data_IF_949089408026
#
_entry.id   IF_949089408026
#
_cell.length_a   1.000
_cell.length_b   1.000
_cell.length_c   1.000
_cell.angle_alpha   90.00
_cell.angle_beta   90.00
_cell.angle_gamma   90.00
#
_symmetry.space_group_name_H-M   'P 1'
#
loop_
_entity.id
_entity.type
_entity.pdbx_description
1 polymer ?
#
# COMPACT_ATOMS: atom_id res chain seq x y z
N UNK A 1 18.87 -5.91 -24.91
CA UNK A 1 19.77 -5.81 -23.58
C UNK A 1 18.69 -5.13 -22.47
N UNK A 2 18.07 -6.29 -22.04
CA UNK A 2 16.85 -5.95 -20.60
C UNK A 2 16.48 -6.52 -19.94
N UNK A 3 16.57 -7.87 -19.73
CA UNK A 3 16.27 -8.87 -18.63
C UNK A 3 17.03 -9.45 -17.51
N UNK A 4 18.36 -9.48 -18.02
CA UNK A 4 18.76 -10.12 -16.45
C UNK A 4 19.29 -8.63 -15.19
N UNK A 5 18.67 -7.36 -15.92
CA UNK A 5 19.16 -6.41 -14.97
C UNK A 5 18.09 -6.45 -14.08
N UNK A 6 17.00 -6.97 -14.17
CA UNK A 6 15.36 -6.88 -13.37
C UNK A 6 15.84 -7.71 -12.14
N UNK A 7 15.93 -9.05 -11.94
CA UNK A 7 16.08 -9.96 -10.54
C UNK A 7 16.57 -9.29 -9.84
N UNK A 8 18.50 -8.93 -10.31
CA UNK A 8 19.21 -8.71 -8.89
C UNK A 8 18.43 -7.01 -8.62
N UNK A 9 18.51 -6.36 -9.16
CA UNK A 9 18.28 -4.65 -8.89
C UNK A 9 16.71 -5.43 -8.01
N UNK A 10 15.86 -6.08 -8.28
CA UNK A 10 14.49 -6.09 -7.44
C UNK A 10 15.00 -7.02 -5.90
N UNK A 11 15.99 -7.27 -6.06
CA UNK A 11 16.31 -7.79 -4.42
C UNK A 11 17.15 -6.66 -3.81
N UNK A 12 17.13 -5.37 -4.14
CA UNK A 12 17.85 -3.94 -3.84
C UNK A 12 16.56 -3.55 -3.07
N UNK A 13 15.04 -3.82 -3.36
CA UNK A 13 13.77 -3.69 -3.18
C UNK A 13 13.53 -4.62 -1.75
N UNK A 14 13.95 -5.65 -2.23
CA UNK A 14 13.29 -6.70 -1.48
C UNK A 14 14.53 -7.60 -0.83
N UNK A 15 15.36 -7.12 0.23
CA UNK A 15 16.60 -8.35 0.62
C UNK A 15 16.16 -8.92 1.34
N UNK A 16 14.75 -8.98 2.32
CA UNK A 16 14.25 -10.22 2.58
C UNK A 16 14.49 -11.87 1.81
N UNK A 17 13.51 -11.12 0.40
CA UNK A 17 13.41 -12.24 -0.66
C UNK A 17 14.59 -12.96 -1.31
N UNK A 18 15.96 -11.79 -1.20
CA UNK A 18 16.90 -12.42 -1.41
C UNK A 18 17.63 -13.53 -0.83
N UNK A 19 17.43 -13.20 0.73
CA UNK A 19 17.53 -14.26 1.74
C UNK A 19 16.87 -15.87 1.64
N UNK A 20 15.55 -14.95 1.69
CA UNK A 20 14.61 -16.32 1.02
C UNK A 20 14.33 -17.04 -0.75
N UNK A 21 15.21 -17.01 -1.10
CA UNK A 21 15.36 -17.61 -2.34
C UNK A 21 15.29 -18.62 -2.94
N UNK A 22 16.11 -19.54 -1.86
CA UNK A 22 15.88 -20.97 -1.73
C UNK A 22 14.35 -21.28 -1.25
N UNK A 23 14.02 -20.75 -0.42
CA UNK A 23 12.62 -20.97 0.17
C UNK A 23 11.40 -22.07 -0.61
N UNK A 24 10.74 -22.64 -0.10
CA UNK A 24 9.41 -22.90 -1.06
C UNK A 24 8.38 -21.44 -0.79
N UNK A 25 7.61 -21.36 -1.75
CA UNK A 25 6.66 -19.86 -1.36
C UNK A 25 5.70 -20.36 -0.26
N UNK A 26 5.24 -21.75 -0.10
CA UNK A 26 4.60 -21.64 1.04
C UNK A 26 5.13 -21.76 2.53
N UNK A 27 6.30 -21.32 2.22
CA UNK A 27 6.91 -21.59 3.91
C UNK A 27 7.33 -19.84 4.30
N UNK A 28 6.80 -18.99 2.95
CA UNK A 28 7.03 -17.13 3.59
C UNK A 28 5.77 -17.08 4.28
N UNK A 29 6.49 -15.63 5.03
CA UNK A 29 5.61 -14.83 6.20
C UNK A 29 4.51 -14.06 4.92
N UNK A 30 3.35 -13.82 5.24
CA UNK A 30 2.38 -13.04 4.37
C UNK A 30 3.12 -11.67 3.91
N UNK A 31 3.64 -10.99 4.91
CA UNK A 31 4.82 -9.88 4.58
C UNK A 31 5.68 -10.32 3.44
N UNK A 32 6.24 -10.95 3.41
CA UNK A 32 7.65 -12.11 2.43
C UNK A 32 6.19 -12.27 0.98
N UNK A 33 5.06 -13.03 1.19
CA UNK A 33 4.11 -13.20 0.17
C UNK A 33 3.64 -11.70 -0.48
N UNK A 34 3.72 -10.90 0.43
CA UNK A 34 3.03 -9.76 -0.57
C UNK A 34 4.55 -8.99 -1.34
N UNK A 35 5.70 -9.07 -0.65
CA UNK A 35 6.58 -8.26 -1.22
C UNK A 35 7.33 -9.47 -2.39
N UNK A 36 7.01 -10.53 -2.56
CA UNK A 36 6.92 -11.44 -3.67
C UNK A 36 5.58 -10.98 -5.07
N UNK A 37 4.53 -10.41 -4.48
CA UNK A 37 3.27 -10.46 -5.57
C UNK A 37 3.96 -8.81 -6.05
N UNK A 38 4.53 -8.23 -5.48
CA UNK A 38 5.02 -6.38 -5.58
C UNK A 38 6.08 -6.95 -6.55
N UNK A 39 7.02 -7.79 -5.77
CA UNK A 39 8.43 -7.87 -6.81
C UNK A 39 8.02 -9.11 -8.27
N UNK A 40 6.51 -9.96 -8.64
CA UNK A 40 6.21 -10.24 -9.80
C UNK A 40 5.82 -9.48 -10.42
N UNK A 41 4.89 -8.66 -9.96
CA UNK A 41 4.14 -7.09 -10.76
C UNK A 41 5.49 -6.54 -11.33
N UNK A 42 6.51 -6.67 -10.81
CA UNK A 42 7.67 -5.47 -11.20
C UNK A 42 8.58 -6.05 -12.69
N UNK A 43 8.28 -7.08 -12.55
CA UNK A 43 9.24 -8.16 -13.41
C UNK A 43 8.53 -7.76 -14.88
N UNK A 44 7.04 -7.03 -15.31
CA UNK A 44 6.62 -6.79 -16.25
C UNK A 44 7.08 -5.22 -16.68
N UNK A 45 7.79 -4.61 -15.43
CA UNK A 45 8.00 -3.31 -16.32
C UNK A 45 6.69 -2.41 -16.34
N UNK A 46 5.81 -2.41 -15.13
CA UNK A 46 4.51 -2.06 -15.07
C UNK A 46 4.56 -0.35 -15.13
N UNK A 47 4.32 0.39 -15.92
CA UNK A 47 3.98 1.95 -15.35
C UNK A 47 3.16 2.35 -14.54
N UNK A 48 1.88 1.07 -14.12
CA UNK A 48 0.92 1.34 -13.17
C UNK A 48 0.83 0.26 -12.11
N UNK A 49 0.39 0.00 -10.89
CA UNK A 49 0.52 -1.14 -10.45
C UNK A 49 -0.47 -0.94 -9.02
N UNK A 50 -1.24 -1.87 -9.25
CA UNK A 50 -2.70 -2.22 -8.41
C UNK A 50 -2.55 -2.95 -7.36
N UNK A 51 -2.61 -2.51 -6.09
CA UNK A 51 -2.51 -2.85 -4.93
C UNK A 51 -4.32 -3.07 -4.43
N UNK A 52 -4.13 -3.69 -3.82
CA UNK A 52 -5.68 -3.97 -2.79
C UNK A 52 -5.18 -4.53 -1.44
N UNK A 53 -5.55 -3.86 -0.48
CA UNK A 53 -5.24 -4.20 0.92
C UNK A 53 -4.27 -5.13 1.17
N UNK A 54 -3.15 -3.84 1.18
CA UNK A 54 -1.73 -4.64 1.15
C UNK A 54 -1.56 -4.86 2.13
N UNK A 55 -1.70 -4.14 3.38
CA UNK A 55 -2.07 -4.25 4.91
C UNK A 55 -2.34 -5.01 5.43
N UNK A 56 -3.77 -5.74 4.49
CA UNK A 56 -4.49 -6.60 5.62
C UNK A 56 -3.72 -7.97 6.59
N UNK A 57 -3.50 -8.35 7.41
CA UNK A 57 -3.22 -9.43 8.00
C UNK A 57 -1.74 -9.25 8.40
N UNK A 58 -0.99 -8.16 8.43
CA UNK A 58 0.57 -7.92 8.26
C UNK A 58 0.93 -7.17 9.71
N UNK A 59 1.09 -7.16 10.47
CA UNK A 59 1.87 -6.61 11.54
C UNK A 59 2.86 -5.60 11.39
N UNK A 60 2.65 -4.38 11.90
CA UNK A 60 2.83 -2.53 12.28
C UNK A 60 3.99 -2.69 10.99
N UNK A 61 4.85 -3.38 11.52
CA UNK A 61 6.37 -3.05 10.97
C UNK A 61 6.66 -3.62 9.18
N UNK A 62 5.83 -5.31 9.18
CA UNK A 62 5.67 -5.29 7.92
C UNK A 62 4.94 -4.15 7.16
N UNK A 63 4.00 -3.49 7.64
CA UNK A 63 3.59 -2.58 6.48
C UNK A 63 4.00 -1.45 6.40
N UNK A 64 4.89 -0.94 6.90
CA UNK A 64 5.41 0.03 7.02
C UNK A 64 6.59 0.14 5.95
N UNK A 65 7.37 -1.47 6.36
CA UNK A 65 8.44 -1.65 5.37
C UNK A 65 7.84 -1.91 3.81
N UNK A 66 6.65 -2.28 3.44
CA UNK A 66 5.96 -2.43 2.57
C UNK A 66 6.15 -1.31 1.52
N UNK A 67 5.35 -0.12 2.36
CA UNK A 67 4.70 1.07 1.93
C UNK A 67 5.59 1.83 1.82
N UNK A 68 7.32 1.86 2.54
CA UNK A 68 8.50 2.37 2.23
C UNK A 68 9.07 1.74 0.77
N UNK A 69 8.59 0.48 0.82
CA UNK A 69 9.19 0.12 -0.47
C UNK A 69 8.67 0.44 -1.75
N UNK A 70 7.38 0.77 -1.55
CA UNK A 70 6.42 1.18 -2.54
C UNK A 70 6.57 2.71 -2.92
N UNK A 71 6.88 3.21 -2.02
CA UNK A 71 7.23 4.95 -1.86
C UNK A 71 8.52 5.22 -2.49
N UNK A 72 9.69 4.30 -2.40
CA UNK A 72 10.62 4.12 -3.14
C UNK A 72 10.90 3.47 -4.82
N UNK A 73 9.93 3.01 -5.52
CA UNK A 73 9.38 2.60 -6.27
C UNK A 73 8.40 3.90 -7.36
N UNK A 74 7.95 4.25 -6.74
CA UNK A 74 7.32 5.06 -6.89
C UNK A 74 8.53 6.84 -7.77
N UNK A 75 9.03 6.70 -6.54
CA UNK A 75 9.97 8.15 -6.33
C UNK A 75 10.91 7.83 -7.47
N UNK A 76 11.83 6.71 -7.22
CA UNK A 76 12.90 6.37 -8.06
C UNK A 76 12.73 5.77 -9.74
N UNK A 77 11.69 4.81 -9.74
CA UNK A 77 11.27 4.26 -10.80
C UNK A 77 10.13 4.96 -11.51
N UNK A 78 9.68 5.37 -10.94
CA UNK A 78 8.18 6.59 -11.41
C UNK A 78 6.77 5.55 -12.18
N UNK A 79 7.15 4.49 -10.90
CA UNK A 79 6.10 3.76 -11.25
C UNK A 79 4.89 4.13 -10.06
N UNK A 80 3.59 4.41 -11.34
CA UNK A 80 2.54 4.68 -10.38
C UNK A 80 1.82 3.69 -9.86
N UNK A 81 0.62 3.86 -8.41
CA UNK A 81 0.35 3.19 -7.94
C UNK A 81 -1.04 3.41 -7.31
N UNK A 82 -2.26 2.40 -8.00
CA UNK A 82 -3.32 3.24 -7.27
C UNK A 82 -3.35 1.56 -6.41
N UNK A 83 -3.69 2.56 -5.01
CA UNK A 83 -4.37 1.70 -3.51
C UNK A 83 -5.47 1.72 -3.19
N UNK A 84 -6.00 0.51 -3.15
CA UNK A 84 -7.11 0.50 -2.30
C UNK A 84 -6.77 -0.02 -1.23
N UNK A 85 -7.13 0.60 0.23
CA UNK A 85 -6.81 0.39 1.84
C UNK A 85 -7.56 0.97 2.54
N UNK A 86 -8.37 0.18 3.51
CA UNK A 86 -8.78 0.80 4.58
C UNK A 86 -8.56 1.33 5.93
N UNK A 87 -6.77 0.85 6.14
CA UNK A 87 -5.99 1.27 6.87
C UNK A 87 -5.82 3.02 6.59
N UNK A 88 -7.07 3.92 6.95
CA UNK A 88 -6.48 5.52 6.48
C UNK A 88 -5.25 5.88 6.92
N UNK A 89 -5.06 5.77 7.86
CA UNK A 89 -3.44 6.23 8.27
C UNK A 89 -2.62 5.80 7.51
N UNK A 90 -2.50 4.82 7.45
CA UNK A 90 -1.73 4.28 6.18
C UNK A 90 -1.74 4.85 4.66
N UNK A 91 -2.50 4.67 4.43
CA UNK A 91 -2.47 5.19 3.02
C UNK A 91 -3.05 7.02 2.75
N UNK A 92 -3.14 7.49 3.92
CA UNK A 92 -2.98 8.69 3.74
C UNK A 92 -1.60 9.40 3.64
N UNK A 93 -0.84 8.63 5.03
CA UNK A 93 0.72 8.66 4.92
C UNK A 93 1.61 8.74 3.90
N UNK A 94 1.06 7.46 2.96
CA UNK A 94 1.97 7.59 1.71
C UNK A 94 1.74 7.86 0.18
N UNK A 95 0.28 8.03 0.38
CA UNK A 95 -0.38 8.49 -0.85
C UNK A 95 -0.46 9.95 -1.16
N UNK A 96 -0.10 10.82 -2.63
CA UNK A 96 -0.27 11.75 -2.89
C UNK A 96 -1.95 12.51 -2.77
N UNK A 97 -2.85 11.62 -3.68
CA UNK A 97 -4.37 11.90 -3.62
C UNK A 97 -4.87 10.21 -3.03
N UNK A 98 -5.98 11.58 -2.47
CA UNK A 98 -7.30 10.27 -1.91
C UNK A 98 -8.72 10.41 -2.71
N UNK A 99 -9.21 9.24 -2.58
CA UNK A 99 -10.91 8.87 -2.81
C UNK A 99 -11.43 8.82 -1.54
N UNK A 100 -12.09 8.84 -0.84
CA UNK A 100 -12.92 8.18 0.39
C UNK A 100 -13.89 8.09 -0.23
N UNK A 101 -14.46 6.43 -0.05
CA UNK A 101 -15.39 5.93 -0.56
C UNK A 101 -16.20 4.93 0.43
N UNK A 102 -18.09 5.56 0.33
CA UNK A 102 -18.69 5.10 1.11
C UNK A 102 -19.83 4.47 0.52
N UNK A 103 -20.41 3.23 0.49
CA UNK A 103 -21.76 2.71 0.25
C UNK A 103 -21.09 2.49 -1.66
N UNK A 104 -20.20 2.44 -2.09
CA UNK A 104 -20.12 2.37 -3.49
C UNK A 104 -19.69 3.64 -3.87
N UNK A 105 -19.69 4.80 -3.11
CA UNK A 105 -19.89 6.16 -3.64
C UNK A 105 -18.55 7.22 -3.01
N UNK A 106 -17.96 7.92 -3.77
CA UNK A 106 -16.97 8.82 -3.62
C UNK A 106 -17.64 10.09 -2.66
N UNK A 107 -17.41 10.17 -1.38
CA UNK A 107 -17.92 11.21 -0.55
C UNK A 107 -17.05 11.99 -0.74
N UNK A 108 -15.30 11.93 -0.82
CA UNK A 108 -14.74 13.41 -0.45
C UNK A 108 -13.43 12.86 -1.43
N UNK A 109 -12.68 13.63 -1.84
CA UNK A 109 -11.60 13.19 -2.75
C UNK A 109 -10.60 14.84 -2.61
N UNK A 110 -9.20 14.61 -3.03
CA UNK A 110 -8.25 15.47 -2.60
C UNK A 110 -6.94 15.15 -2.14
N UNK A 111 -5.97 16.22 -2.18
CA UNK A 111 -4.54 16.05 -1.78
C UNK A 111 -4.74 15.08 -0.05
N UNK A 112 -3.83 14.60 -0.64
CA UNK A 112 -3.46 12.84 1.08
C UNK A 112 -3.42 13.92 2.24
N UNK A 113 -2.57 15.04 2.59
CA UNK A 113 -2.24 15.82 3.12
C UNK A 113 -3.34 16.69 3.84
N UNK A 114 -4.16 17.48 3.11
CA UNK A 114 -5.44 17.82 3.10
C UNK A 114 -6.61 16.71 4.38
N UNK A 115 -6.91 15.78 3.40
CA UNK A 115 -7.47 14.85 3.76
C UNK A 115 -7.11 14.31 5.25
N UNK A 116 -6.11 13.86 5.68
CA UNK A 116 -5.40 13.93 6.83
C UNK A 116 -5.44 14.72 8.18
N UNK A 117 -5.94 16.47 7.48
CA UNK A 117 -6.29 17.33 8.45
C UNK A 117 -7.02 17.63 8.44
N UNK A 118 -8.49 17.04 7.90
CA UNK A 118 -9.73 17.23 7.40
C UNK A 118 -10.25 16.60 8.90
N UNK A 119 -10.99 17.68 9.81
CA UNK A 119 -11.63 17.26 11.13
C UNK A 119 -12.33 15.80 10.47
N UNK A 120 -13.95 15.51 9.70
CA UNK A 120 -14.87 15.00 9.59
C UNK A 120 -13.62 13.35 9.01
N UNK A 121 -12.42 13.54 8.23
CA UNK A 121 -11.64 11.95 7.99
C UNK A 121 -11.01 12.16 9.26
N UNK A 122 -10.92 13.05 10.51
CA UNK A 122 -9.99 12.29 11.69
C UNK A 122 -10.73 11.94 12.12
N UNK A 123 -12.62 12.39 12.59
CA UNK A 123 -13.57 11.90 13.68
C UNK A 123 -13.86 10.32 12.98
N UNK A 124 -14.01 10.31 11.85
CA UNK A 124 -15.11 9.22 11.30
C UNK A 124 -14.04 8.11 10.89
N UNK A 125 -12.83 8.72 9.98
CA UNK A 125 -11.68 7.43 9.32
C UNK A 125 -10.26 7.21 10.27
N UNK A 126 -9.76 7.97 10.86
CA UNK A 126 -8.49 8.08 11.53
C UNK A 126 -9.11 7.34 13.41
N UNK A 127 -10.37 7.20 13.48
CA UNK A 127 -10.83 6.88 14.65
C UNK A 127 -10.11 7.81 15.94
N UNK A 128 -10.10 9.15 15.78
CA UNK A 128 -9.41 10.34 16.74
C UNK A 128 -10.48 10.59 17.87
N UNK A 129 -11.44 10.39 17.84
CA UNK A 129 -13.00 10.38 18.67
C UNK A 129 -13.31 9.05 19.31
N UNK A 130 -13.61 9.43 20.87
CA UNK A 130 -13.68 8.69 21.78
C UNK A 130 -14.89 8.13 22.00
N UNK A 131 -15.73 8.97 21.35
CA UNK A 131 -17.16 8.27 21.07
C UNK A 131 -18.09 7.70 19.92
N UNK A 132 -16.98 7.78 18.58
CA UNK A 132 -17.82 7.14 17.34
C UNK A 132 -17.25 5.55 17.27
N UNK A 133 -17.01 4.52 18.26
CA UNK A 133 -17.25 3.26 17.47
C UNK A 133 -18.27 2.54 17.13
N UNK A 134 -19.12 2.73 16.77
CA UNK A 134 -20.48 1.94 16.68
C UNK A 134 -21.11 1.83 15.24
N UNK A 135 -20.55 2.86 14.19
CA UNK A 135 -21.24 3.24 12.77
C UNK A 135 -20.70 2.53 11.66
N UNK A 136 -19.47 2.31 11.52
CA UNK A 136 -18.77 1.85 10.16
C UNK A 136 -17.56 0.91 9.57
N UNK A 137 -18.73 -0.33 9.42
CA UNK A 137 -18.05 -1.72 8.85
C UNK A 137 -17.43 -1.73 7.63
N UNK A 138 -17.82 -1.09 6.15
CA UNK A 138 -17.63 -0.69 5.10
C UNK A 138 -16.75 -0.12 4.66
N UNK A 139 -15.59 0.44 4.31
CA UNK A 139 -15.24 2.08 4.12
C UNK A 139 -13.74 1.14 3.56
N UNK A 140 -13.71 1.34 1.78
CA UNK A 140 -12.32 1.27 1.48
C UNK A 140 -11.95 2.27 0.95
N UNK A 141 -11.13 2.88 1.12
CA UNK A 141 -10.37 3.64 -0.07
C UNK A 141 -9.77 3.54 -1.00
N UNK A 142 -9.36 4.60 -1.64
CA UNK A 142 -8.65 4.01 -3.06
C UNK A 142 -7.86 5.56 -2.99
N UNK A 143 -6.63 5.22 -3.47
CA UNK A 143 -5.92 6.26 -3.51
C UNK A 143 -5.21 6.06 -5.11
N UNK A 144 -4.66 7.11 -5.81
CA UNK A 144 -4.27 7.30 -7.35
C UNK A 144 -2.99 8.32 -6.76
#
# INVERSE_FOLDING_TARGET
>A
MGSEMCIRDRYNYFPRLKERRKSLAGYTSGGEQQMVAIGRALMSQPETILLDEPSMGLAPQLVEEIFEIVKQLNEKESVAFLLAEQNTNVALKYAHKGYILESGRVVMDGPAKELRENPDVKEFYLGMSEEGRSSFKNLSLIHI
#
